data_IF_607432512865
#
_entry.id   IF_607432512865
#
_cell.length_a   1.000
_cell.length_b   1.000
_cell.length_c   1.000
_cell.angle_alpha   90.00
_cell.angle_beta   90.00
_cell.angle_gamma   90.00
#
_symmetry.space_group_name_H-M   'P 1'
#
loop_
_entity.id
_entity.type
_entity.pdbx_description
1 polymer ?
#
# COMPACT_ATOMS: atom_id res chain seq x y z
N UNK A 1 9.44 -6.33 -3.60
CA UNK A 1 8.57 -5.40 -2.70
C UNK A 1 7.58 -4.75 -3.76
N UNK A 2 6.41 -4.18 -3.46
CA UNK A 2 5.62 -3.70 -4.30
C UNK A 2 5.45 -2.25 -4.34
N UNK A 3 4.57 -1.73 -5.50
CA UNK A 3 4.82 -0.54 -6.05
C UNK A 3 4.58 0.86 -5.39
N UNK A 4 3.51 0.51 -4.12
CA UNK A 4 3.57 1.32 -2.77
C UNK A 4 5.00 1.42 -1.81
N UNK A 5 5.55 0.26 -1.39
CA UNK A 5 6.39 0.54 -0.83
C UNK A 5 7.57 1.05 -1.71
N UNK A 6 8.17 1.30 -2.91
CA UNK A 6 9.33 1.68 -3.55
C UNK A 6 8.97 3.16 -3.46
N UNK A 7 7.34 3.12 -3.88
CA UNK A 7 6.68 4.97 -3.92
C UNK A 7 7.38 5.47 -2.53
N UNK A 8 6.53 5.07 -1.56
CA UNK A 8 6.99 5.06 -0.27
C UNK A 8 8.38 5.25 0.17
N UNK A 9 9.50 4.50 -0.54
CA UNK A 9 10.95 4.75 -0.30
C UNK A 9 11.88 5.87 -0.98
N UNK A 10 11.19 6.08 -2.20
CA UNK A 10 11.43 7.23 -3.09
C UNK A 10 11.41 8.20 -2.24
N UNK A 11 10.20 8.12 -2.11
CA UNK A 11 9.86 9.97 -1.25
C UNK A 11 10.77 9.73 0.30
N UNK A 12 10.88 9.28 0.75
CA UNK A 12 11.88 9.34 2.06
C UNK A 12 12.85 9.81 1.71
N UNK A 13 13.60 9.20 0.53
CA UNK A 13 15.25 9.74 0.11
C UNK A 13 14.95 10.97 -0.30
N UNK A 14 13.92 11.72 -1.29
CA UNK A 14 13.33 12.59 -2.22
C UNK A 14 13.50 13.70 -0.66
N UNK A 15 12.87 13.31 0.55
CA UNK A 15 12.53 14.35 1.50
C UNK A 15 13.54 14.56 2.27
N UNK A 16 14.56 13.60 2.79
CA UNK A 16 15.54 14.11 4.01
C UNK A 16 16.87 13.70 3.80
N UNK A 17 17.28 12.92 2.57
CA UNK A 17 18.56 12.97 2.13
C UNK A 17 19.03 14.43 1.62
N UNK A 18 18.44 15.36 1.39
CA UNK A 18 19.13 16.91 0.81
C UNK A 18 19.49 17.27 2.03
N UNK A 19 19.13 16.72 3.35
CA UNK A 19 19.64 17.17 4.95
C UNK A 19 20.76 16.76 5.24
N UNK A 20 21.44 15.61 4.19
CA UNK A 20 22.81 15.14 4.62
C UNK A 20 23.69 15.78 3.52
N UNK A 21 23.68 16.60 2.39
CA UNK A 21 24.08 16.61 1.44
C UNK A 21 25.22 17.72 1.99
N UNK A 22 25.96 18.39 1.27
CA UNK A 22 27.05 18.95 1.89
C UNK A 22 28.72 19.21 2.99
N UNK A 23 28.09 17.99 3.72
CA UNK A 23 28.98 17.27 4.45
C UNK A 23 30.51 17.27 4.06
N UNK A 24 31.76 17.20 4.67
CA UNK A 24 32.87 16.70 4.59
C UNK A 24 33.12 15.39 4.93
N UNK A 25 31.76 14.69 5.45
CA UNK A 25 32.31 12.77 6.04
C UNK A 25 31.21 12.57 4.59
N UNK A 26 31.19 11.20 4.56
CA UNK A 26 30.67 10.32 3.45
C UNK A 26 29.39 9.97 4.68
N UNK A 27 28.52 9.95 4.15
CA UNK A 27 26.78 9.10 4.71
C UNK A 27 26.81 8.22 4.48
N UNK A 28 26.42 7.20 5.52
CA UNK A 28 26.25 5.71 6.21
C UNK A 28 25.27 5.38 5.81
N UNK A 29 24.22 4.57 4.80
CA UNK A 29 23.09 3.94 4.72
C UNK A 29 23.13 2.78 5.07
N UNK A 30 22.33 1.80 6.10
CA UNK A 30 22.07 0.44 6.19
C UNK A 30 20.59 0.08 5.86
N UNK A 31 20.85 -0.44 4.52
CA UNK A 31 19.17 -1.61 4.66
C UNK A 31 19.15 -2.33 5.45
N UNK A 32 17.89 -2.70 6.43
CA UNK A 32 17.56 -4.36 6.99
C UNK A 32 17.20 -5.24 6.18
N UNK A 33 16.94 -6.13 6.01
CA UNK A 33 15.67 -7.04 4.92
C UNK A 33 16.32 -6.67 3.62
N UNK A 34 17.71 -6.63 3.21
CA UNK A 34 17.68 -5.88 1.77
C UNK A 34 17.53 -6.87 0.66
N UNK A 35 17.68 -7.88 0.80
CA UNK A 35 17.24 -9.29 -0.39
C UNK A 35 16.48 -8.54 -1.38
N UNK A 36 16.95 -8.16 -2.70
CA UNK A 36 16.20 -7.54 -3.68
C UNK A 36 15.17 -8.79 -4.41
N UNK A 37 14.46 -9.15 -4.13
CA UNK A 37 13.30 -10.25 -4.92
C UNK A 37 12.60 -9.56 -5.72
N UNK A 38 12.07 -8.25 -5.59
CA UNK A 38 11.26 -7.64 -6.70
C UNK A 38 11.21 -6.32 -6.78
N UNK A 39 12.71 -5.92 -6.55
CA UNK A 39 12.74 -4.35 -6.21
C UNK A 39 13.23 -4.07 -5.20
N UNK A 40 14.15 -2.89 -4.88
CA UNK A 40 14.70 -2.09 -3.62
C UNK A 40 15.08 -0.60 -3.93
N UNK A 41 14.80 -0.52 -2.71
CA UNK A 41 15.10 1.06 -2.23
C UNK A 41 16.17 1.75 -2.76
N UNK A 42 16.73 1.42 -2.37
CA UNK A 42 18.48 1.21 -2.61
C UNK A 42 18.63 2.11 -4.04
N UNK A 43 18.08 2.15 -5.16
CA UNK A 43 17.96 2.81 -5.99
C UNK A 43 17.76 4.49 -5.97
N UNK A 44 16.53 4.31 -5.21
CA UNK A 44 16.60 6.02 -4.98
C UNK A 44 17.48 6.72 -3.91
N UNK A 45 18.67 5.58 -3.07
CA UNK A 45 19.77 6.50 -2.27
C UNK A 45 20.71 7.55 -3.21
N UNK A 46 20.94 8.80 -2.73
CA UNK A 46 22.11 9.33 -3.68
C UNK A 46 23.37 8.67 -3.83
N UNK A 47 24.00 8.73 -4.75
CA UNK A 47 25.24 7.26 -5.11
C UNK A 47 26.63 7.97 -4.37
N UNK A 48 26.77 8.90 -3.73
CA UNK A 48 27.50 9.79 -2.86
C UNK A 48 27.57 8.99 -1.86
N UNK A 49 26.46 8.10 -1.43
CA UNK A 49 26.18 7.76 -0.08
C UNK A 49 26.63 6.69 0.00
N UNK A 50 27.32 5.69 1.12
CA UNK A 50 27.87 4.52 1.30
C UNK A 50 26.41 3.55 1.46
N UNK A 51 26.01 2.78 0.86
CA UNK A 51 24.79 2.16 1.19
C UNK A 51 25.25 0.54 1.43
N UNK A 52 25.23 0.09 2.58
CA UNK A 52 25.51 -1.27 3.29
C UNK A 52 23.81 -1.92 3.02
N UNK A 53 23.66 -2.94 2.19
CA UNK A 53 22.17 -3.84 2.23
C UNK A 53 22.95 -5.18 3.47
N UNK A 54 21.84 -5.56 4.32
CA UNK A 54 22.11 -6.52 5.60
C UNK A 54 20.84 -7.27 5.34
N UNK A 55 20.98 -9.03 5.04
CA UNK A 55 20.68 -9.10 5.52
C UNK A 55 20.35 -10.82 6.20
N UNK A 56 19.65 -12.11 6.37
CA UNK A 56 20.23 -13.49 6.71
C UNK A 56 20.74 -14.13 5.65
N UNK A 57 20.13 -13.98 4.16
CA UNK A 57 20.61 -14.77 3.68
C UNK A 57 21.27 -14.33 2.33
N UNK A 58 22.37 -14.61 1.61
CA UNK A 58 23.35 -14.46 0.42
C UNK A 58 21.97 -13.64 -0.65
N UNK A 59 22.44 -12.68 -1.93
CA UNK A 59 21.53 -12.75 -2.68
C UNK A 59 21.92 -10.99 -2.99
N UNK A 60 21.03 -11.19 -4.08
CA UNK A 60 20.90 -9.43 -4.96
C UNK A 60 20.70 -8.45 -3.77
N UNK A 61 21.59 -7.54 -3.60
CA UNK A 61 21.03 -6.56 -3.23
C UNK A 61 21.77 -6.84 -1.41
N UNK A 62 22.47 -7.70 -1.07
CA UNK A 62 23.07 -7.98 0.31
C UNK A 62 24.49 -7.98 -0.02
N UNK A 63 24.56 -6.64 0.74
CA UNK A 63 26.45 -6.97 0.96
C UNK A 63 27.12 -7.43 2.14
N UNK A 64 26.09 -7.30 2.74
CA UNK A 64 26.40 -8.38 4.18
C UNK A 64 25.53 -9.06 4.75
N UNK A 65 26.03 -10.56 5.15
CA UNK A 65 25.18 -11.65 5.87
C UNK A 65 25.32 -11.39 6.89
N UNK A 66 24.24 -12.11 7.62
CA UNK A 66 24.21 -11.79 9.42
C UNK A 66 23.47 -13.21 9.69
N UNK A 67 24.20 -13.63 11.18
CA UNK A 67 23.40 -14.75 11.62
C UNK A 67 22.39 -14.05 12.78
N UNK A 68 22.15 -13.28 13.24
CA UNK A 68 21.47 -12.58 13.84
C UNK A 68 20.90 -11.17 14.04
N UNK A 69 19.80 -11.23 13.77
CA UNK A 69 18.99 -9.81 13.61
C UNK A 69 19.06 -8.84 15.05
N UNK A 70 19.13 -9.86 15.62
CA UNK A 70 19.13 -8.72 17.35
C UNK A 70 20.30 -8.27 17.73
N UNK A 71 21.69 -8.46 17.06
CA UNK A 71 22.64 -7.93 17.32
C UNK A 71 23.49 -7.65 15.95
N UNK A 72 23.49 -5.83 14.97
CA UNK A 72 24.08 -5.68 14.20
C UNK A 72 25.19 -5.48 14.55
N UNK A 73 26.29 -5.66 13.68
CA UNK A 73 27.51 -5.79 13.46
C UNK A 73 28.51 -4.67 13.33
N UNK A 74 27.73 -3.07 13.43
CA UNK A 74 28.17 -2.08 13.58
C UNK A 74 28.06 -1.47 14.59
N UNK A 75 29.64 -0.41 14.82
CA UNK A 75 29.40 0.40 16.29
C UNK A 75 28.59 1.60 16.56
N UNK A 76 28.05 1.69 17.80
CA UNK A 76 27.14 2.59 18.70
C UNK A 76 27.64 3.70 17.84
N UNK A 77 26.18 4.59 17.46
CA UNK A 77 26.57 5.64 16.68
C UNK A 77 27.03 6.08 15.43
N UNK A 78 27.35 5.10 14.63
CA UNK A 78 28.22 4.81 13.42
C UNK A 78 27.29 4.94 11.63
N UNK A 79 25.79 5.12 12.13
CA UNK A 79 24.85 5.09 10.43
C UNK A 79 24.29 6.46 10.49
N UNK A 80 24.05 6.85 9.67
CA UNK A 80 23.36 8.24 9.37
C UNK A 80 22.05 7.72 9.18
N UNK A 81 21.75 6.87 8.35
CA UNK A 81 20.44 6.31 7.95
C UNK A 81 20.20 5.07 8.08
N UNK A 82 19.21 4.55 8.73
CA UNK A 82 19.08 2.94 8.54
C UNK A 82 17.69 2.93 7.87
N UNK A 83 17.39 2.38 7.20
CA UNK A 83 16.14 2.18 6.25
C UNK A 83 15.49 0.18 6.55
N UNK A 84 14.42 0.14 6.40
CA UNK A 84 13.81 -1.50 6.02
C UNK A 84 12.77 -1.11 5.43
N UNK A 85 12.10 -2.17 4.60
CA UNK A 85 10.95 -1.98 4.16
C UNK A 85 10.59 -3.30 4.03
N UNK A 86 9.49 -4.16 4.15
CA UNK A 86 8.76 -5.09 4.04
C UNK A 86 9.35 -6.37 4.83
N UNK A 87 9.81 -6.00 5.48
CA UNK A 87 11.11 -6.80 6.73
C UNK A 87 10.69 -6.90 8.08
N UNK A 88 10.24 -5.83 8.60
CA UNK A 88 9.50 -5.88 9.91
C UNK A 88 8.50 -6.98 10.16
N UNK A 89 7.70 -7.46 9.38
CA UNK A 89 6.18 -8.07 9.60
C UNK A 89 7.06 -9.57 9.47
N UNK A 90 8.34 -9.70 9.73
CA UNK A 90 8.63 -11.42 9.20
C UNK A 90 9.74 -11.31 10.44
N UNK A 91 9.96 -10.50 11.24
CA UNK A 91 10.50 -10.48 12.25
C UNK A 91 9.74 -10.97 13.99
N UNK A 92 10.15 -12.05 14.30
CA UNK A 92 9.41 -12.15 15.16
C UNK A 92 9.55 -11.23 16.56
N UNK A 93 10.73 -10.75 16.59
CA UNK A 93 10.66 -9.55 18.12
C UNK A 93 11.19 -8.64 17.34
N UNK A 94 11.05 -7.77 16.49
CA UNK A 94 10.86 -6.61 15.78
C UNK A 94 11.20 -5.50 16.12
N UNK A 95 10.75 -5.27 17.65
CA UNK A 95 11.43 -4.22 18.51
C UNK A 95 12.40 -4.28 19.36
N UNK A 96 13.27 -5.76 19.42
CA UNK A 96 14.69 -5.75 19.62
C UNK A 96 15.15 -5.16 18.37
N UNK A 97 15.05 -5.46 17.01
CA UNK A 97 15.85 -5.03 16.00
C UNK A 97 15.67 -3.64 15.93
N UNK A 98 14.65 -2.86 16.28
CA UNK A 98 14.31 -1.92 16.49
C UNK A 98 15.57 -1.06 17.51
N UNK A 99 15.58 -1.70 19.09
CA UNK A 99 16.85 -1.45 19.58
C UNK A 99 18.35 -1.09 19.29
N UNK A 100 18.00 -2.27 18.42
CA UNK A 100 19.77 -2.69 17.72
C UNK A 100 19.67 -0.84 16.68
N UNK A 101 18.87 -1.01 15.74
CA UNK A 101 18.87 0.53 14.79
C UNK A 101 18.82 1.37 15.24
N UNK A 102 18.78 1.53 16.48
CA UNK A 102 18.90 2.96 17.46
C UNK A 102 19.86 3.15 18.02
N UNK A 103 20.70 1.77 18.60
CA UNK A 103 22.26 1.83 19.15
C UNK A 103 23.24 2.35 17.62
N UNK A 104 22.70 1.69 16.79
CA UNK A 104 24.08 2.03 15.58
C UNK A 104 23.77 3.50 14.95
N UNK A 105 22.22 3.97 15.02
CA UNK A 105 22.22 5.48 14.65
C UNK A 105 22.95 6.91 15.08
N UNK A 106 23.55 7.59 14.39
CA UNK A 106 24.41 8.88 15.08
C UNK A 106 22.97 9.33 16.00
N UNK A 107 23.25 10.36 16.62
CA UNK A 107 22.10 11.37 17.29
C UNK A 107 21.29 11.81 16.56
N UNK A 108 22.08 12.22 15.72
CA UNK A 108 20.96 13.13 14.14
C UNK A 108 20.74 12.30 12.65
N UNK A 109 20.76 10.69 13.48
CA UNK A 109 20.61 9.64 12.89
C UNK A 109 18.96 9.48 12.44
N UNK A 110 18.39 8.91 11.11
CA UNK A 110 17.14 8.57 10.69
C UNK A 110 16.64 7.19 10.33
N UNK A 111 15.80 7.04 10.61
CA UNK A 111 15.09 5.46 10.33
C UNK A 111 13.91 5.42 9.74
N UNK A 112 14.23 4.71 8.96
CA UNK A 112 12.55 5.05 7.52
C UNK A 112 12.15 3.49 7.58
N UNK A 113 10.82 3.34 8.05
CA UNK A 113 10.53 1.93 8.05
C UNK A 113 9.33 1.98 7.45
N UNK A 114 8.87 0.90 6.35
CA UNK A 114 7.98 0.75 5.44
C UNK A 114 7.37 -0.19 5.96
N UNK A 115 6.27 -0.70 6.32
CA UNK A 115 5.51 -2.64 6.79
C UNK A 115 4.21 -2.53 6.25
N UNK A 116 3.55 -3.47 6.00
CA UNK A 116 2.20 -3.86 5.30
C UNK A 116 1.28 -3.51 6.92
N UNK A 117 0.13 -2.42 6.35
CA UNK A 117 -0.90 -2.20 7.79
C UNK A 117 -1.98 -3.46 7.14
N UNK A 118 -1.96 -4.09 6.51
CA UNK A 118 -3.24 -5.15 5.91
C UNK A 118 -2.29 -6.24 4.80
N UNK A 119 -3.19 -6.91 4.14
CA UNK A 119 -2.60 -7.84 3.04
C UNK A 119 -2.57 -9.46 3.73
N UNK A 120 -2.64 -9.89 2.39
CA UNK A 120 -2.66 -11.63 2.61
C UNK A 120 -1.74 -12.05 3.53
N UNK A 121 -1.78 -13.57 4.55
CA UNK A 121 -0.77 -14.09 4.70
C UNK A 121 0.34 -14.61 3.82
N UNK A 122 1.74 -13.95 4.42
CA UNK A 122 2.85 -14.81 3.36
C UNK A 122 3.91 -14.73 4.16
N UNK A 123 5.07 -16.34 3.81
CA UNK A 123 5.88 -16.36 4.83
C UNK A 123 6.95 -16.04 4.06
N UNK A 124 8.11 -15.25 4.68
CA UNK A 124 9.34 -15.23 4.14
C UNK A 124 10.00 -15.12 5.55
N UNK A 125 11.12 -15.79 5.59
CA UNK A 125 10.25 -17.43 5.72
C UNK A 125 9.00 -17.39 7.12
N UNK A 126 8.71 -16.45 7.62
CA UNK A 126 7.17 -16.09 8.51
C UNK A 126 6.87 -15.02 8.11
N UNK A 127 5.94 -14.97 9.11
CA UNK A 127 4.75 -13.59 8.47
C UNK A 127 4.17 -13.69 10.42
N UNK A 128 4.35 -12.57 10.82
CA UNK A 128 4.21 -12.11 11.87
C UNK A 128 3.26 -11.13 12.36
N UNK A 129 3.71 -10.48 11.44
CA UNK A 129 3.15 -8.60 12.35
C UNK A 129 2.13 -7.93 10.64
N UNK A 130 1.39 -7.05 11.22
CA UNK A 130 0.74 -5.66 10.32
C UNK A 130 0.42 -4.75 11.61
N UNK A 131 1.06 -4.08 10.72
CA UNK A 131 1.17 -2.43 11.67
C UNK A 131 -0.27 -1.52 11.63
N UNK A 132 -0.74 -1.19 12.66
CA UNK A 132 -1.34 -0.28 12.36
C UNK A 132 -0.99 1.34 13.32
N UNK A 133 -2.28 2.48 12.88
CA UNK A 133 -1.12 4.03 12.77
C UNK A 133 -0.33 4.26 14.19
N UNK A 134 -0.94 3.79 15.82
CA UNK A 134 -0.33 3.88 16.55
C UNK A 134 1.06 3.23 17.13
N UNK A 135 1.20 1.67 15.84
CA UNK A 135 2.45 1.29 16.07
C UNK A 135 3.66 2.34 15.90
N UNK A 136 3.88 3.57 15.26
CA UNK A 136 4.61 4.42 14.92
C UNK A 136 4.94 4.92 16.44
N UNK A 137 3.95 5.18 17.12
CA UNK A 137 4.72 6.00 18.85
C UNK A 137 4.77 4.81 19.62
N UNK A 138 4.14 3.42 19.25
CA UNK A 138 4.65 1.81 20.03
C UNK A 138 6.13 1.73 19.92
N UNK A 139 6.67 2.12 19.09
CA UNK A 139 8.30 1.60 18.80
C UNK A 139 8.86 2.97 19.93
N UNK A 140 8.30 4.16 20.10
CA UNK A 140 8.92 5.36 20.58
C UNK A 140 8.74 4.85 21.89
N UNK A 141 7.85 4.41 22.14
CA UNK A 141 7.43 4.08 24.16
C UNK A 141 8.36 3.27 24.62
N UNK A 142 8.51 1.66 23.79
CA UNK A 142 9.52 0.96 23.50
C UNK A 142 11.12 1.86 24.03
N UNK A 143 11.37 2.21 23.00
CA UNK A 143 12.85 2.89 23.04
C UNK A 143 12.95 3.98 24.33
N UNK A 144 12.02 4.55 24.95
CA UNK A 144 12.10 5.35 25.79
C UNK A 144 11.93 4.31 27.15
N UNK A 145 11.00 3.54 26.92
CA UNK A 145 11.52 2.55 27.92
C UNK A 145 12.42 1.95 28.46
N UNK A 146 13.63 1.50 27.31
CA UNK A 146 14.39 1.40 27.24
C UNK A 146 15.81 2.52 27.36
N UNK A 147 15.09 3.62 27.64
CA UNK A 147 16.24 4.41 28.24
C UNK A 147 16.76 5.57 26.86
N UNK A 148 15.88 5.42 25.57
CA UNK A 148 16.65 6.33 24.73
C UNK A 148 15.61 7.64 24.30
N UNK A 149 16.41 8.45 23.85
CA UNK A 149 15.53 9.32 23.62
C UNK A 149 15.07 9.50 22.50
N UNK A 150 14.53 8.72 22.04
CA UNK A 150 13.89 8.84 20.40
C UNK A 150 12.74 9.71 19.97
N UNK A 151 12.73 10.13 18.59
CA UNK A 151 11.12 10.70 18.52
C UNK A 151 10.56 10.30 16.80
N UNK A 152 9.47 10.22 16.99
CA UNK A 152 8.75 9.62 15.61
C UNK A 152 8.96 11.01 14.95
N UNK A 153 9.15 11.56 13.89
CA UNK A 153 9.03 12.95 13.26
C UNK A 153 7.98 12.50 12.50
N UNK A 154 7.07 11.81 11.79
CA UNK A 154 6.31 11.20 10.96
C UNK A 154 5.68 9.74 10.97
N UNK A 155 4.74 9.31 11.02
CA UNK A 155 3.91 8.28 10.21
C UNK A 155 2.79 8.51 9.61
N UNK A 156 1.99 7.36 8.64
CA UNK A 156 0.78 7.20 7.90
C UNK A 156 0.50 5.90 7.61
N UNK A 157 -0.01 5.79 7.55
CA UNK A 157 -0.98 4.14 6.39
C UNK A 157 -1.18 5.32 4.90
N UNK A 158 0.28 4.59 4.14
CA UNK A 158 -0.11 5.05 2.75
C UNK A 158 -2.09 4.46 2.09
N UNK A 159 -2.44 5.07 0.84
CA UNK A 159 -3.26 4.31 0.25
C UNK A 159 -2.90 3.51 -0.89
N UNK A 160 -3.38 2.64 -1.17
CA UNK A 160 -3.35 1.84 -2.18
C UNK A 160 -3.16 2.52 -3.54
N UNK A 161 -2.16 2.01 -4.33
CA UNK A 161 -1.63 2.08 -5.66
C UNK A 161 -2.39 1.52 -6.79
N UNK A 162 -3.15 1.62 -7.86
CA UNK A 162 -3.47 1.25 -8.47
C UNK A 162 -3.70 0.07 -8.06
N UNK A 163 -4.27 -1.41 -8.91
CA UNK A 163 -4.43 -2.63 -8.48
C UNK A 163 -3.85 -3.31 -7.48
N UNK A 164 -2.81 -2.35 -6.78
CA UNK A 164 -1.91 -3.25 -5.35
C UNK A 164 -2.95 -3.24 -4.33
N UNK A 165 -2.90 -4.66 -3.44
CA UNK A 165 -3.21 -4.70 -2.52
C UNK A 165 -3.14 -4.17 -1.40
N UNK A 166 -1.73 -4.38 -1.32
CA UNK A 166 -1.33 -3.28 -0.30
C UNK A 166 -1.34 -2.17 0.03
N UNK A 167 -1.35 -1.55 1.50
CA UNK A 167 -1.44 -0.35 2.19
C UNK A 167 -0.58 -0.36 2.99
N UNK A 168 0.75 0.23 3.35
CA UNK A 168 1.76 0.58 4.58
C UNK A 168 1.73 1.12 4.77
N UNK A 169 1.88 0.77 6.26
CA UNK A 169 2.49 2.09 7.37
C UNK A 169 4.06 2.35 7.17
N UNK A 170 4.14 3.61 7.19
CA UNK A 170 4.76 4.33 6.90
C UNK A 170 5.32 5.55 8.54
N UNK A 171 6.81 5.17 8.72
CA UNK A 171 7.10 5.72 9.38
C UNK A 171 8.80 6.07 9.45
N UNK A 172 9.04 7.33 9.68
CA UNK A 172 10.42 7.99 10.22
C UNK A 172 10.88 8.12 11.34
N UNK A 173 11.76 7.34 12.01
CA UNK A 173 12.10 8.27 13.41
C UNK A 173 13.71 8.91 13.94
N UNK A 174 14.10 9.54 14.83
CA UNK A 174 14.91 10.17 14.82
C UNK A 174 15.77 9.34 16.16
N UNK A 175 16.88 9.36 16.07
CA UNK A 175 17.89 9.03 17.47
C UNK A 175 17.82 9.71 18.74
N UNK A 176 17.85 10.81 18.38
CA UNK A 176 17.83 11.89 19.28
C UNK A 176 16.34 13.20 19.18
N UNK A 177 15.50 12.93 19.56
CA UNK A 177 14.12 14.01 19.87
C UNK A 177 14.43 15.79 19.32
N UNK A 178 15.61 15.89 20.40
CA UNK A 178 16.08 17.56 20.03
C UNK A 178 16.62 17.81 18.90
N UNK A 179 17.29 16.82 17.86
CA UNK A 179 17.35 17.25 16.81
C UNK A 179 16.19 17.37 16.00
N UNK A 180 15.10 17.00 16.16
CA UNK A 180 14.30 16.94 15.20
C UNK A 180 13.98 18.12 13.99
N UNK A 181 14.54 19.32 14.84
CA UNK A 181 14.15 20.65 14.03
C UNK A 181 15.26 21.24 12.80
N UNK A 182 16.46 19.84 13.00
CA UNK A 182 17.32 19.83 11.66
C UNK A 182 16.64 19.37 10.38
N UNK A 183 15.35 18.60 10.14
CA UNK A 183 14.53 18.01 9.41
C UNK A 183 13.08 19.06 9.29
N UNK A 184 13.33 20.25 8.90
CA UNK A 184 11.87 20.79 8.44
C UNK A 184 10.72 20.57 8.12
N UNK A 185 11.04 19.52 6.54
CA UNK A 185 10.12 18.62 5.76
C UNK A 185 9.64 17.56 6.45
N UNK A 186 8.49 17.20 5.78
CA UNK A 186 8.15 16.07 6.34
C UNK A 186 7.20 15.03 4.90
N UNK A 187 7.35 13.70 4.62
CA UNK A 187 6.27 13.09 3.49
C UNK A 187 5.19 13.23 3.47
N UNK A 188 4.79 13.73 4.97
CA UNK A 188 3.23 13.71 5.27
C UNK A 188 3.14 15.10 4.38
N UNK A 189 3.57 16.37 3.96
CA UNK A 189 3.54 18.04 3.23
C UNK A 189 3.52 17.68 1.97
N UNK A 190 3.63 16.21 1.44
CA UNK A 190 3.55 16.21 -0.19
C UNK A 190 2.28 16.01 -0.68
N UNK A 191 2.40 15.49 -1.83
CA UNK A 191 0.94 15.57 -2.37
C UNK A 191 0.52 14.15 -2.34
N UNK A 192 0.88 12.90 -1.00
CA UNK A 192 0.94 11.68 -0.97
C UNK A 192 -0.33 11.39 -0.51
N UNK A 193 -1.10 10.73 -0.82
CA UNK A 193 -2.64 10.29 -0.35
C UNK A 193 -2.20 9.22 -0.01
N UNK A 194 -2.93 9.37 1.91
CA UNK A 194 -2.56 8.78 2.96
C UNK A 194 -4.10 8.54 4.02
N UNK A 195 -3.58 7.76 5.03
CA UNK A 195 -4.49 8.01 5.81
C UNK A 195 -3.82 8.26 7.56
N UNK A 196 -4.50 8.54 8.57
CA UNK A 196 -4.05 8.73 10.03
C UNK A 196 -2.29 8.85 9.75
N UNK A 197 -2.44 10.45 9.43
CA UNK A 197 -1.09 10.52 9.79
C UNK A 197 -0.60 11.13 11.33
N UNK A 198 0.45 10.96 11.34
CA UNK A 198 1.03 11.42 13.07
C UNK A 198 2.30 12.31 12.45
N UNK A 199 2.42 13.82 13.03
CA UNK A 199 3.82 14.35 13.05
C UNK A 199 3.91 14.67 14.11
N UNK A 200 4.86 15.22 14.44
CA UNK A 200 5.72 15.35 15.59
C UNK A 200 5.33 16.53 15.85
N UNK A 201 4.64 17.50 14.84
CA UNK A 201 4.19 19.15 15.27
C UNK A 201 2.58 18.88 15.14
N UNK A 202 2.02 17.59 15.46
CA UNK A 202 0.56 17.84 16.37
C UNK A 202 0.53 17.47 17.79
N UNK A 203 -0.53 17.98 18.11
CA UNK A 203 -1.04 17.59 19.68
C UNK A 203 -1.27 16.05 19.65
N UNK A 204 -0.35 15.52 20.61
CA UNK A 204 -0.81 14.26 20.84
C UNK A 204 -1.79 13.20 20.73
N UNK A 205 -2.32 12.33 20.05
CA UNK A 205 -3.58 11.77 20.11
C UNK A 205 -4.68 12.33 18.45
N UNK A 206 -3.75 13.71 17.83
CA UNK A 206 -4.27 13.90 16.88
C UNK A 206 -3.90 12.92 15.51
N UNK A 207 -4.41 12.87 14.56
CA UNK A 207 -4.15 12.66 13.41
C UNK A 207 -5.14 13.27 12.02
N UNK A 208 -4.01 13.63 11.32
CA UNK A 208 -4.10 14.49 10.06
C UNK A 208 -5.34 12.62 9.19
N UNK A 209 -6.54 13.03 7.92
CA UNK A 209 -6.99 12.53 7.14
C UNK A 209 -7.34 11.07 8.34
N UNK A 210 -8.24 11.55 9.54
CA UNK A 210 -8.65 10.52 10.58
C UNK A 210 -9.20 9.31 9.91
N UNK A 211 -8.71 8.01 9.66
CA UNK A 211 -10.11 7.23 9.31
C UNK A 211 -10.11 5.92 10.36
N UNK A 212 -11.27 5.28 10.62
CA UNK A 212 -11.42 4.81 11.78
C UNK A 212 -11.50 3.48 11.22
N UNK A 213 -12.10 3.03 9.91
CA UNK A 213 -11.86 1.96 9.36
C UNK A 213 -10.32 1.43 8.91
N UNK A 214 -10.17 0.53 8.83
CA UNK A 214 -8.51 -0.62 8.62
C UNK A 214 -8.50 -0.55 6.95
N UNK A 215 -7.67 -0.56 6.33
CA UNK A 215 -7.73 -1.18 4.95
C UNK A 215 -8.36 -1.67 4.30
N UNK A 216 -8.61 -3.05 5.35
CA UNK A 216 -9.22 -4.03 4.70
C UNK A 216 -10.65 -4.03 4.73
N UNK A 217 -11.04 -3.17 5.79
CA UNK A 217 -12.79 -2.76 5.96
C UNK A 217 -12.82 -1.91 4.57
N UNK A 218 -11.70 -0.99 4.29
CA UNK A 218 -12.12 0.24 3.25
C UNK A 218 -12.30 -0.74 1.66
N UNK A 219 -11.50 -1.38 1.48
CA UNK A 219 -11.71 -2.61 0.38
C UNK A 219 -13.12 -2.99 0.36
N UNK A 220 -13.40 -4.17 1.66
CA UNK A 220 -14.26 -4.00 1.50
C UNK A 220 -15.88 -3.67 1.01
N UNK A 221 -15.97 -2.52 1.85
CA UNK A 221 -16.76 -1.50 1.88
C UNK A 221 -16.95 -0.85 0.31
N UNK A 222 -15.78 -0.66 -0.61
CA UNK A 222 -16.10 -0.39 -1.69
C UNK A 222 -16.28 -1.44 -2.69
N UNK A 223 -16.12 -2.58 -2.45
CA UNK A 223 -15.84 -4.18 -3.33
C UNK A 223 -18.01 -4.00 -2.96
N UNK A 224 -18.48 -3.40 -1.54
CA UNK A 224 -19.82 -4.18 -1.58
C UNK A 224 -20.74 -3.23 -2.25
N UNK A 225 -20.13 -1.62 -2.16
CA UNK A 225 -20.47 -0.83 -3.26
C UNK A 225 -21.05 -0.97 -4.50
N UNK A 226 -20.02 -1.93 -5.24
CA UNK A 226 -19.75 -1.81 -6.55
C UNK A 226 -20.76 -3.19 -7.09
N UNK A 227 -20.69 -3.80 -5.93
CA UNK A 227 -21.65 -5.00 -5.71
C UNK A 227 -22.98 -4.62 -5.87
N UNK A 228 -23.30 -4.04 -5.21
CA UNK A 228 -25.12 -3.19 -5.28
C UNK A 228 -25.12 -2.32 -6.32
N UNK A 229 -24.29 -1.68 -7.06
CA UNK A 229 -24.60 -1.06 -8.33
C UNK A 229 -24.67 -1.67 -9.61
N UNK A 230 -23.50 -3.04 -9.85
CA UNK A 230 -23.56 -4.13 -10.64
C UNK A 230 -25.62 -4.99 -10.62
N UNK A 231 -25.83 -4.93 -9.40
CA UNK A 231 -27.05 -6.00 -8.99
C UNK A 231 -28.41 -4.99 -9.79
N UNK A 232 -28.13 -3.85 -9.08
CA UNK A 232 -29.45 -2.63 -9.93
C UNK A 232 -29.19 -2.47 -11.03
N UNK A 233 -27.48 -2.57 -11.68
CA UNK A 233 -27.85 -2.42 -13.55
C UNK A 233 -28.20 -3.99 -14.29
N UNK A 234 -28.04 -4.91 -13.26
CA UNK A 234 -28.53 -6.77 -13.61
C UNK A 234 -29.71 -5.91 -13.76
N UNK A 235 -30.55 -5.66 -12.34
CA UNK A 235 -31.93 -5.31 -11.89
C UNK A 235 -32.49 -5.02 -14.00
N UNK A 236 -32.11 -3.66 -13.98
CA UNK A 236 -32.94 -2.93 -15.30
C UNK A 236 -32.41 -3.95 -16.30
N UNK A 237 -31.66 -4.64 -16.93
CA UNK A 237 -31.51 -4.83 -17.70
C UNK A 237 -32.45 -6.32 -18.17
N UNK A 238 -32.45 -7.18 -17.04
CA UNK A 238 -33.35 -8.00 -16.64
C UNK A 238 -35.28 -7.45 -17.31
N UNK A 239 -35.30 -6.38 -16.54
CA UNK A 239 -36.65 -5.99 -17.03
C UNK A 239 -37.08 -4.74 -18.36
N UNK A 240 -35.62 -5.00 -19.40
CA UNK A 240 -35.78 -4.35 -20.55
C UNK A 240 -35.99 -6.00 -21.19
N UNK A 241 -35.09 -7.24 -20.96
CA UNK A 241 -35.19 -8.43 -21.64
C UNK A 241 -36.67 -8.93 -21.32
N UNK A 242 -37.40 -8.50 -20.17
CA UNK A 242 -38.99 -8.89 -20.27
C UNK A 242 -39.69 -7.99 -20.52
N UNK A 243 -39.61 -6.89 -21.39
CA UNK A 243 -40.38 -5.87 -22.15
C UNK A 243 -40.41 -6.26 -23.56
N UNK A 244 -38.91 -6.68 -23.85
CA UNK A 244 -38.75 -7.24 -25.29
C UNK A 244 -39.16 -8.63 -25.66
N UNK A 245 -39.05 -9.18 -25.08
CA UNK A 245 -39.86 -10.98 -24.62
C UNK A 245 -41.27 -10.78 -25.01
N UNK A 246 -41.94 -9.48 -24.24
CA UNK A 246 -43.33 -9.57 -24.43
C UNK A 246 -43.79 -8.78 -25.91
N UNK A 247 -43.26 -8.01 -26.42
CA UNK A 247 -43.04 -7.68 -27.73
C UNK A 247 -43.40 -7.93 -28.95
N UNK A 248 -42.05 -9.26 -28.43
CA UNK A 248 -42.00 -9.80 -29.81
C UNK A 248 -43.02 -10.69 -29.44
N UNK A 249 -43.26 -11.58 -28.51
CA UNK A 249 -44.91 -12.55 -28.61
C UNK A 249 -46.02 -12.05 -28.92
N UNK A 250 -45.91 -10.10 -28.73
CA UNK A 250 -47.10 -9.58 -29.55
C UNK A 250 -46.66 -9.64 -31.07
N UNK A 251 -45.53 -9.17 -31.67
CA UNK A 251 -45.44 -9.25 -32.83
C UNK A 251 -45.63 -10.66 -33.87
N UNK A 252 -45.16 -12.06 -33.17
CA UNK A 252 -45.59 -13.34 -33.51
C UNK A 252 -46.80 -13.87 -33.85
N UNK A 253 -47.80 -13.19 -32.94
CA UNK A 253 -48.90 -13.02 -32.61
C UNK A 253 -49.89 -12.49 -34.30
N UNK A 254 -49.55 -11.36 -34.07
CA UNK A 254 -49.35 -10.37 -35.27
C UNK A 254 -49.08 -11.10 -36.72
N UNK A 255 -48.07 -11.54 -36.82
CA UNK A 255 -47.51 -12.06 -37.98
C UNK A 255 -48.06 -13.58 -38.13
N UNK A 256 -48.50 -14.63 -37.30
CA UNK A 256 -49.43 -15.56 -37.28
C UNK A 256 -50.88 -15.20 -37.84
N UNK A 257 -51.62 -13.85 -36.81
CA UNK A 257 -53.09 -13.73 -37.48
C UNK A 257 -52.98 -13.26 -39.01
N UNK A 258 -51.74 -12.52 -39.64
CA UNK A 258 -51.61 -11.97 -41.05
C UNK A 258 -51.39 -13.15 -41.97
N UNK A 259 -50.74 -13.55 -41.50
CA UNK A 259 -50.66 -15.39 -42.20
C UNK A 259 -51.77 -15.81 -42.79
N UNK A 260 -52.52 -16.17 -41.62
CA UNK A 260 -53.91 -16.51 -41.72
C UNK A 260 -54.79 -16.14 -42.38
N UNK A 261 -54.95 -15.02 -42.74
CA UNK A 261 -55.25 -14.07 -43.46
C UNK A 261 -55.25 -13.74 -45.00
N UNK A 262 -53.51 -14.19 -45.34
CA UNK A 262 -53.30 -14.45 -46.62
C UNK A 262 -53.51 -16.32 -47.14
N UNK A 263 -53.54 -16.72 -46.12
CA UNK A 263 -53.95 -17.95 -46.65
C UNK A 263 -55.55 -17.81 -47.15
N UNK A 264 -56.50 -17.44 -46.07
CA UNK A 264 -57.85 -17.24 -46.89
C UNK A 264 -57.69 -16.38 -47.97
N UNK A 265 -57.03 -15.85 -48.39
CA UNK A 265 -56.96 -14.42 -49.67
C UNK A 265 -56.81 -15.16 -50.91
N UNK A 266 -56.30 -16.14 -50.54
CA UNK A 266 -55.49 -17.07 -51.89
C UNK A 266 -56.46 -18.05 -52.41
N UNK A 267 -57.01 -19.07 -51.38
CA UNK A 267 -57.76 -19.64 -51.37
C UNK A 267 -59.64 -18.67 -52.64
N UNK A 268 -59.60 -17.47 -51.79
CA UNK A 268 -60.90 -17.11 -52.34
C UNK A 268 -60.25 -16.27 -53.84
N UNK A 269 -59.11 -16.08 -54.18
CA UNK A 269 -58.51 -15.91 -55.50
C UNK A 269 -58.25 -17.01 -56.26
N UNK A 270 -58.15 -18.49 -55.67
CA UNK A 270 -58.13 -19.30 -56.67
C UNK A 270 -59.35 -19.84 -57.15
N UNK A 271 -60.47 -19.82 -56.08
CA UNK A 271 -62.20 -20.20 -56.44
C UNK A 271 -62.34 -18.80 -57.78
N UNK A 272 -62.16 -17.95 -56.92
CA UNK A 272 -62.53 -17.00 -58.55
C UNK A 272 -61.65 -17.04 -59.55
N UNK A 273 -60.55 -17.63 -59.73
CA UNK A 273 -59.86 -17.68 -61.16
C UNK A 273 -60.48 -19.28 -61.99
N UNK A 274 -61.25 -20.12 -61.05
CA UNK A 274 -62.01 -21.22 -61.44
C UNK A 274 -63.41 -21.16 -61.37
N UNK A 275 -63.71 -19.87 -61.49
CA UNK A 275 -65.24 -19.54 -62.10
C UNK A 275 -65.24 -18.84 -63.42
N UNK A 276 -63.97 -18.34 -63.53
CA UNK A 276 -63.61 -17.09 -65.12
C UNK A 276 -62.98 -18.12 -66.43
N UNK A 277 -63.35 -19.65 -65.99
CA UNK A 277 -62.66 -20.77 -66.48
C UNK A 277 -64.72 -21.50 -66.87
#
# INVERSE_FOLDING_TARGET
MHPSALNNGKLFFDTYTPHFLGGDESVRVVEIGSQDVNGSIRQFCPQEFEYIGVDFVDGMGVDLVITSPYELPFEDNSVDIVVSSSCFEHSEMFWVVYLEIVRILKPHGLFYLNVPSNGMFHRYPVDCWRFYPDSGQALVTWAQYNGQNVGLLESYTSNQISDDWWNDFVAVYIKNKDNSKKYPKRMLHTEIKYTNGISDRLTAGDFLNFCEHNEDQRVRMGNLARLEEDAETLLKLSNEIAILKYKISEAELQVSEQDSQLVVKDQQLHEQSQQLH
#
